data_IF_710753837279
#
_entry.id   IF_710753837279
#
_cell.length_a   1.000
_cell.length_b   1.000
_cell.length_c   1.000
_cell.angle_alpha   90.00
_cell.angle_beta   90.00
_cell.angle_gamma   90.00
#
_symmetry.space_group_name_H-M   'P 1'
#
loop_
_entity.id
_entity.type
_entity.pdbx_description
1 polymer ?
#
# COMPACT_ATOMS: atom_id res chain seq x y z
N UNK A 1 -35.40 -10.14 -34.29
CA UNK A 1 -34.24 -9.20 -33.73
C UNK A 1 -33.48 -9.97 -33.12
N UNK A 2 -32.46 -8.75 -33.55
CA UNK A 2 -31.17 -9.89 -33.57
C UNK A 2 -30.74 -9.20 -31.99
N UNK A 3 -30.27 -9.89 -31.07
CA UNK A 3 -29.54 -9.57 -30.03
C UNK A 3 -28.10 -9.24 -30.55
N UNK A 4 -27.16 -8.12 -31.00
CA UNK A 4 -26.13 -8.06 -31.10
C UNK A 4 -25.53 -7.04 -30.05
N UNK A 5 -25.62 -6.71 -28.57
CA UNK A 5 -25.07 -6.42 -27.63
C UNK A 5 -24.90 -6.60 -26.56
N UNK A 6 -24.07 -7.33 -25.95
CA UNK A 6 -23.70 -7.92 -24.91
C UNK A 6 -22.75 -7.20 -23.77
N UNK A 7 -22.94 -7.25 -22.59
CA UNK A 7 -22.50 -7.02 -21.57
C UNK A 7 -21.62 -8.35 -21.13
N UNK A 8 -20.05 -8.31 -21.44
CA UNK A 8 -19.18 -9.00 -20.82
C UNK A 8 -18.83 -8.92 -19.44
N UNK A 9 -18.91 -9.90 -19.05
CA UNK A 9 -18.70 -9.87 -17.26
C UNK A 9 -17.23 -11.37 -16.91
N UNK A 10 -16.49 -10.71 -16.17
CA UNK A 10 -15.15 -12.02 -15.87
C UNK A 10 -15.82 -13.20 -15.12
N UNK A 11 -16.41 -14.63 -15.19
CA UNK A 11 -17.04 -15.42 -14.83
C UNK A 11 -16.55 -15.64 -13.25
N UNK A 12 -15.81 -14.75 -12.91
CA UNK A 12 -15.68 -14.91 -10.99
C UNK A 12 -16.57 -13.72 -10.58
N UNK A 13 -17.03 -12.79 -11.31
CA UNK A 13 -17.59 -11.86 -10.72
C UNK A 13 -19.08 -11.92 -10.97
N UNK A 14 -19.64 -13.35 -11.93
CA UNK A 14 -20.94 -13.86 -12.45
C UNK A 14 -22.21 -13.48 -11.13
N UNK A 15 -21.69 -13.41 -10.26
CA UNK A 15 -22.61 -13.35 -8.67
C UNK A 15 -22.62 -11.81 -8.30
N UNK A 16 -22.03 -10.90 -8.75
CA UNK A 16 -22.05 -9.49 -8.57
C UNK A 16 -23.13 -8.66 -9.62
N UNK A 17 -23.50 -9.29 -10.56
CA UNK A 17 -24.25 -8.53 -11.10
C UNK A 17 -25.66 -8.73 -10.87
N UNK A 18 -26.46 -8.06 -10.61
CA UNK A 18 -27.73 -7.66 -9.60
C UNK A 18 -28.97 -7.69 -10.55
N UNK A 19 -28.58 -6.99 -11.62
CA UNK A 19 -29.70 -6.51 -12.59
C UNK A 19 -29.14 -6.31 -14.43
N UNK A 20 -30.15 -6.87 -15.01
CA UNK A 20 -29.12 -6.79 -16.73
C UNK A 20 -30.27 -6.69 -17.32
N UNK A 21 -30.37 -5.31 -17.92
CA UNK A 21 -32.09 -4.91 -18.88
C UNK A 21 -32.13 -4.54 -19.89
N UNK A 22 -32.69 -4.45 -20.73
CA UNK A 22 -32.72 -3.79 -22.31
C UNK A 22 -33.83 -3.09 -22.10
N UNK A 23 -33.08 -1.52 -22.21
CA UNK A 23 -34.48 -0.08 -22.12
C UNK A 23 -34.45 0.22 -23.28
N UNK A 24 -36.04 -0.34 -23.47
CA UNK A 24 -36.93 0.00 -25.25
C UNK A 24 -37.29 1.24 -24.67
N UNK A 25 -37.10 2.25 -25.94
CA UNK A 25 -37.52 3.81 -25.39
C UNK A 25 -36.26 4.47 -24.58
N UNK A 26 -35.06 4.10 -24.50
CA UNK A 26 -34.73 5.59 -24.29
C UNK A 26 -33.83 6.46 -25.33
N UNK A 27 -34.14 7.91 -24.50
CA UNK A 27 -33.75 9.01 -25.46
C UNK A 27 -32.68 8.83 -25.71
N UNK A 28 -32.26 8.27 -26.76
CA UNK A 28 -30.49 7.87 -27.47
C UNK A 28 -31.45 7.82 -28.94
N UNK A 29 -30.64 8.76 -29.67
CA UNK A 29 -30.51 9.04 -31.37
C UNK A 29 -29.93 7.74 -31.74
N UNK A 30 -30.16 6.84 -31.70
CA UNK A 30 -30.26 5.44 -31.79
C UNK A 30 -31.16 4.44 -32.37
N UNK A 31 -31.11 3.65 -33.31
CA UNK A 31 -31.97 2.79 -33.04
C UNK A 31 -32.08 1.02 -32.83
N UNK A 32 -31.02 1.29 -31.96
CA UNK A 32 -30.64 -0.02 -31.08
C UNK A 32 -30.90 0.51 -29.95
N UNK A 33 -32.16 -0.90 -29.34
CA UNK A 33 -31.97 -0.88 -28.13
C UNK A 33 -31.16 -0.91 -26.62
N UNK A 34 -30.44 -0.40 -26.02
CA UNK A 34 -29.25 -0.41 -24.74
C UNK A 34 -29.78 -1.38 -23.58
N UNK A 35 -28.48 -2.09 -23.65
CA UNK A 35 -28.05 -2.99 -22.58
C UNK A 35 -28.13 -2.67 -21.31
N UNK A 36 -28.53 -2.87 -20.39
CA UNK A 36 -27.72 -2.06 -18.97
C UNK A 36 -27.50 -3.12 -17.92
N UNK A 37 -26.62 -3.39 -17.18
CA UNK A 37 -26.31 -4.08 -16.34
C UNK A 37 -25.93 -3.75 -14.93
N UNK A 38 -26.67 -3.91 -13.66
CA UNK A 38 -26.39 -3.32 -13.22
C UNK A 38 -25.98 -4.03 -11.79
N UNK A 39 -24.72 -4.31 -11.40
CA UNK A 39 -23.62 -4.94 -10.75
C UNK A 39 -23.14 -4.03 -9.19
N UNK A 40 -22.71 -5.26 -8.30
CA UNK A 40 -22.39 -4.84 -7.10
C UNK A 40 -21.31 -5.53 -6.93
N UNK A 41 -19.99 -5.37 -7.35
CA UNK A 41 -18.29 -6.37 -7.27
C UNK A 41 -18.26 -6.07 -5.62
N UNK A 42 -17.80 -6.60 -4.72
CA UNK A 42 -16.91 -6.52 -3.34
C UNK A 42 -15.81 -6.25 -4.15
N UNK A 43 -15.23 -5.03 -3.94
CA UNK A 43 -13.64 -4.69 -4.35
C UNK A 43 -12.90 -4.53 -2.81
N UNK A 44 -11.54 -5.06 -3.05
CA UNK A 44 -11.01 -5.01 -1.99
C UNK A 44 -10.71 -3.29 -1.70
N UNK A 45 -10.23 -3.17 -0.57
CA UNK A 45 -10.55 -1.46 -0.44
C UNK A 45 -8.89 -1.35 -0.21
N UNK A 46 -8.40 -0.41 -1.14
CA UNK A 46 -7.44 0.30 -1.04
C UNK A 46 -7.14 0.56 0.76
N UNK A 47 -5.85 -0.14 1.27
CA UNK A 47 -5.14 0.43 2.79
C UNK A 47 -4.39 1.74 1.97
N UNK A 48 -4.69 2.79 1.83
CA UNK A 48 -3.79 3.45 2.22
C UNK A 48 -3.21 4.09 3.48
N UNK A 49 -4.00 3.86 4.39
CA UNK A 49 -3.31 3.69 5.89
C UNK A 49 -2.45 2.28 6.49
N UNK A 50 -2.13 1.36 5.83
CA UNK A 50 -1.37 -0.11 5.25
C UNK A 50 0.10 1.11 4.88
N UNK A 51 0.22 2.20 4.33
CA UNK A 51 1.39 2.39 3.48
C UNK A 51 1.93 3.23 4.49
N UNK A 52 2.03 3.28 5.80
CA UNK A 52 2.99 3.24 6.84
C UNK A 52 3.05 1.44 6.89
N UNK A 53 3.51 0.54 5.81
CA UNK A 53 4.10 -0.51 6.09
C UNK A 53 4.96 -0.34 6.62
N UNK A 54 5.66 -1.20 7.83
CA UNK A 54 5.99 -1.41 8.71
C UNK A 54 7.61 -1.59 7.77
N UNK A 55 8.33 -0.57 7.26
CA UNK A 55 9.02 -0.41 6.47
C UNK A 55 10.50 -1.23 6.20
N UNK A 56 10.42 -2.59 6.41
CA UNK A 56 11.46 -3.76 6.64
C UNK A 56 12.99 -3.06 6.08
N UNK A 57 13.33 -3.34 6.56
CA UNK A 57 14.79 -3.32 6.94
C UNK A 57 15.58 -4.20 5.41
N UNK A 58 16.42 -4.25 4.95
CA UNK A 58 16.82 -4.86 3.70
C UNK A 58 17.90 -6.11 4.31
N UNK A 59 17.21 -7.19 4.98
CA UNK A 59 17.84 -8.37 5.23
C UNK A 59 18.79 -8.89 4.59
N UNK A 60 18.85 -8.64 3.17
CA UNK A 60 19.83 -9.07 2.36
C UNK A 60 21.56 -8.60 2.42
N UNK A 61 21.41 -7.64 3.46
CA UNK A 61 22.47 -6.79 3.84
C UNK A 61 23.43 -7.97 5.03
N UNK A 62 22.41 -8.81 5.82
CA UNK A 62 23.77 -9.84 6.35
C UNK A 62 24.16 -10.90 5.69
N UNK A 63 24.16 -10.82 4.36
CA UNK A 63 24.55 -11.82 3.67
C UNK A 63 26.12 -11.22 3.48
N UNK A 64 26.34 -10.41 3.40
CA UNK A 64 27.46 -9.76 2.90
C UNK A 64 28.29 -9.21 4.55
N UNK A 65 29.55 -10.03 4.17
CA UNK A 65 30.49 -10.37 5.28
C UNK A 65 30.74 -8.71 5.67
N UNK A 66 31.56 -8.00 4.49
CA UNK A 66 32.04 -6.72 5.38
C UNK A 66 30.69 -5.74 5.75
N UNK A 67 29.57 -5.64 4.99
CA UNK A 67 28.50 -4.74 5.78
C UNK A 67 27.81 -5.23 7.20
N UNK A 68 28.46 -6.63 7.40
CA UNK A 68 27.74 -7.14 8.65
C UNK A 68 28.99 -6.87 9.67
N UNK A 69 30.28 -6.57 9.41
CA UNK A 69 31.37 -5.94 10.45
C UNK A 69 31.13 -4.45 10.18
N UNK A 70 30.08 -3.99 9.47
CA UNK A 70 30.52 -2.05 9.35
C UNK A 70 28.95 -2.19 9.77
N UNK A 71 28.18 -2.92 9.94
CA UNK A 71 27.19 -3.13 11.04
C UNK A 71 27.12 -2.93 12.49
N UNK A 72 28.46 -4.48 13.02
CA UNK A 72 28.63 -4.15 14.29
C UNK A 72 29.40 -3.06 14.67
N UNK A 73 30.26 -2.38 14.15
CA UNK A 73 31.21 -1.56 14.69
C UNK A 73 30.07 -0.40 14.54
N UNK A 74 29.41 -0.04 13.54
CA UNK A 74 28.41 1.20 13.73
C UNK A 74 27.25 1.24 15.06
N UNK A 75 27.32 0.07 15.40
CA UNK A 75 26.33 -0.79 16.65
C UNK A 75 26.92 -0.25 17.59
N UNK A 76 28.05 -0.96 17.99
CA UNK A 76 28.97 -0.62 19.07
C UNK A 76 29.31 0.33 19.36
N UNK A 77 29.42 1.92 18.37
CA UNK A 77 30.20 3.22 18.51
C UNK A 77 28.91 3.86 19.06
N UNK A 78 27.70 3.53 18.62
CA UNK A 78 26.39 4.10 18.94
C UNK A 78 25.69 3.78 20.15
N UNK A 79 26.10 2.44 20.63
CA UNK A 79 25.63 1.96 21.87
C UNK A 79 26.95 2.80 23.27
N UNK A 80 27.57 2.84 22.70
CA UNK A 80 29.18 3.60 23.61
C UNK A 80 28.10 5.09 23.80
N UNK A 81 28.34 6.11 22.95
CA UNK A 81 27.51 7.07 23.08
C UNK A 81 26.08 7.17 23.69
N UNK A 82 25.45 6.38 23.34
CA UNK A 82 24.21 6.23 23.76
C UNK A 82 24.54 5.85 25.66
N UNK A 83 25.04 5.09 25.83
CA UNK A 83 25.57 4.83 27.37
C UNK A 83 26.10 5.98 27.91
N UNK A 84 27.22 6.70 27.41
CA UNK A 84 27.16 7.33 28.08
C UNK A 84 26.18 8.61 28.05
N UNK A 85 25.23 9.21 27.53
CA UNK A 85 24.83 9.76 27.66
C UNK A 85 23.55 9.36 28.75
N UNK A 86 22.84 8.15 28.68
CA UNK A 86 22.35 7.93 30.09
C UNK A 86 23.31 7.74 31.39
N UNK A 87 24.40 8.40 31.37
CA UNK A 87 25.23 8.33 32.95
C UNK A 87 25.34 9.74 32.97
N UNK A 88 25.11 11.03 31.87
CA UNK A 88 24.40 12.31 32.20
C UNK A 88 23.62 12.60 32.62
N UNK A 89 22.53 11.74 32.44
CA UNK A 89 21.45 12.43 32.54
C UNK A 89 20.41 11.84 33.08
N UNK A 90 19.57 11.75 34.36
CA UNK A 90 18.64 11.31 35.22
C UNK A 90 17.51 11.94 34.48
N UNK A 91 17.36 10.52 33.50
CA UNK A 91 16.12 10.20 32.43
C UNK A 91 15.38 9.62 32.92
N UNK A 92 13.89 9.26 32.75
CA UNK A 92 12.92 8.73 32.73
C UNK A 92 12.99 7.39 32.35
N UNK A 93 12.67 6.22 32.98
CA UNK A 93 13.35 4.93 32.11
C UNK A 93 12.38 4.69 30.70
N UNK A 94 11.55 5.39 30.21
CA UNK A 94 10.90 5.74 29.30
C UNK A 94 11.45 6.44 28.35
N UNK A 95 12.01 7.78 28.70
CA UNK A 95 12.63 8.60 27.69
C UNK A 95 14.13 7.73 27.31
N UNK A 96 14.94 7.05 28.28
CA UNK A 96 15.97 5.90 28.01
C UNK A 96 15.07 4.92 27.20
N UNK A 97 14.22 4.59 27.42
CA UNK A 97 14.06 3.22 26.27
C UNK A 97 13.69 3.84 24.75
N UNK A 98 13.07 4.83 24.44
CA UNK A 98 12.81 5.88 23.49
C UNK A 98 13.92 6.29 23.15
N UNK A 99 15.21 6.64 23.40
CA UNK A 99 16.68 6.78 23.15
C UNK A 99 16.75 5.79 22.08
N UNK A 100 16.79 4.09 23.34
CA UNK A 100 17.56 3.16 22.85
C UNK A 100 16.67 2.72 21.41
N UNK A 101 15.52 3.05 21.22
CA UNK A 101 14.52 2.64 20.18
C UNK A 101 15.38 3.61 19.38
N UNK A 102 15.34 4.82 18.83
CA UNK A 102 15.79 5.89 18.34
C UNK A 102 17.32 5.64 17.83
N UNK A 103 17.90 5.33 18.22
CA UNK A 103 19.37 5.30 18.44
C UNK A 103 19.36 3.65 17.49
N UNK A 104 18.95 2.56 17.24
CA UNK A 104 19.19 1.44 16.63
C UNK A 104 18.19 1.63 15.65
N UNK A 105 16.89 2.51 15.36
CA UNK A 105 15.95 2.71 14.44
C UNK A 105 16.66 3.01 12.75
N UNK A 106 17.58 4.36 13.56
CA UNK A 106 18.49 5.17 12.92
C UNK A 106 19.64 4.66 12.60
N UNK A 107 20.51 3.72 13.41
CA UNK A 107 21.65 3.19 12.59
C UNK A 107 20.64 2.00 11.32
N UNK A 108 20.04 1.02 11.68
CA UNK A 108 19.59 0.53 11.24
C UNK A 108 19.37 1.06 9.71
N UNK A 109 18.30 2.26 9.44
CA UNK A 109 18.12 3.16 8.88
C UNK A 109 19.58 3.50 7.92
N UNK A 110 21.00 3.42 8.31
CA UNK A 110 21.93 4.34 8.04
C UNK A 110 22.47 2.61 7.02
N UNK A 111 23.22 1.99 7.88
CA UNK A 111 23.61 0.63 7.30
C UNK A 111 22.65 -0.38 6.37
N UNK A 112 21.56 -0.43 7.16
CA UNK A 112 20.55 -1.39 6.04
C UNK A 112 20.00 -1.33 4.75
N UNK A 113 19.29 0.01 5.55
CA UNK A 113 18.69 0.94 4.64
C UNK A 113 17.22 0.30 4.21
N UNK A 114 16.44 1.13 3.76
CA UNK A 114 14.67 0.50 4.01
C UNK A 114 14.67 -0.27 2.37
N UNK A 115 13.91 -1.22 2.76
CA UNK A 115 13.54 -2.29 1.31
C UNK A 115 12.97 -1.51 0.33
N UNK A 116 13.34 -1.07 -0.59
CA UNK A 116 12.96 -0.76 -1.90
C UNK A 116 11.80 -1.73 -2.23
N UNK A 117 10.17 -1.59 -2.10
CA UNK A 117 9.10 -2.31 -2.83
C UNK A 117 9.28 -1.48 -4.24
N UNK A 118 9.47 -2.23 -5.31
CA UNK A 118 8.99 -1.45 -6.63
C UNK A 118 7.28 -2.33 -6.08
N UNK A 119 6.58 -1.21 -6.18
CA UNK A 119 5.07 -1.49 -6.03
C UNK A 119 4.71 -1.21 -7.61
N UNK A 120 4.03 -1.90 -8.60
CA UNK A 120 3.28 -2.06 -9.38
C UNK A 120 1.82 -1.25 -8.54
N UNK A 121 1.87 -0.18 -8.98
CA UNK A 121 0.33 0.23 -8.60
C UNK A 121 -0.81 -0.42 -9.76
N UNK A 122 -1.43 -1.71 -9.03
CA UNK A 122 -2.50 -1.98 -9.93
C UNK A 122 -3.49 -1.48 -10.56
N UNK A 123 -3.80 -0.18 -10.00
CA UNK A 123 -4.62 0.76 -10.92
C UNK A 123 -3.70 2.25 -10.22
N UNK A 124 -4.01 3.57 -11.29
CA UNK A 124 -3.41 4.55 -11.30
C UNK A 124 -4.35 5.47 -9.99
N UNK A 125 -3.55 6.26 -9.43
CA UNK A 125 -4.53 7.15 -8.56
C UNK A 125 -5.38 8.53 -9.25
N UNK A 126 -4.70 8.64 -10.35
CA UNK A 126 -5.70 9.06 -11.42
C UNK A 126 -7.31 8.46 -11.81
N UNK A 127 -6.90 7.12 -11.97
CA UNK A 127 -8.54 6.43 -12.28
C UNK A 127 -9.20 5.98 -11.08
N UNK A 128 -8.70 6.41 -9.56
CA UNK A 128 -9.66 6.11 -8.86
C UNK A 128 -10.19 7.89 -8.48
N UNK A 129 -9.47 8.73 -8.65
CA UNK A 129 -10.01 10.22 -8.43
C UNK A 129 -11.31 10.16 -9.58
N UNK A 130 -11.05 9.71 -10.71
CA UNK A 130 -12.11 9.91 -11.91
C UNK A 130 -13.40 9.08 -11.69
N UNK A 131 -13.58 7.64 -10.81
CA UNK A 131 -14.22 6.84 -10.13
C UNK A 131 -14.88 7.54 -9.39
N UNK A 132 -13.94 8.61 -7.62
CA UNK A 132 -14.85 9.01 -7.16
C UNK A 132 -15.78 10.05 -7.41
N UNK A 133 -15.13 11.22 -8.39
CA UNK A 133 -15.95 12.31 -8.98
C UNK A 133 -17.42 11.60 -9.90
N UNK A 134 -17.26 10.28 -10.37
CA UNK A 134 -18.74 9.80 -10.83
C UNK A 134 -19.40 9.32 -9.72
N UNK A 135 -19.09 9.25 -8.95
CA UNK A 135 -19.90 8.68 -7.87
C UNK A 135 -20.44 9.93 -6.91
N UNK A 136 -20.16 10.80 -7.04
CA UNK A 136 -20.42 12.19 -6.07
C UNK A 136 -21.22 13.10 -6.92
N UNK A 137 -21.68 12.00 -8.17
CA UNK A 137 -22.27 12.84 -9.45
C UNK A 137 -23.49 12.30 -9.17
#
# INVERSE_FOLDING_TARGET
ENQIDHNVINKKFRRATEDVRTRRGADIVSDQQPVVANSKPKLKKNWTSGQIALQRFNTAFFRDTDKLNEFKIALNNRFQVLQDLLKEEETSMEDNWKGIKEALTSMCQEVLGLKKHHHKEWISIETLDKIKERKNK
#
